data_IF_291504658166
#
_entry.id   IF_291504658166
#
_cell.length_a   1.000
_cell.length_b   1.000
_cell.length_c   1.000
_cell.angle_alpha   90.00
_cell.angle_beta   90.00
_cell.angle_gamma   90.00
#
_symmetry.space_group_name_H-M   'P 1'
#
loop_
_entity.id
_entity.type
_entity.pdbx_description
1 polymer ?
#
# COMPACT_ATOMS: atom_id res chain seq x y z
N UNK A 1 12.79 15.13 -9.80
CA UNK A 1 11.43 14.70 -9.79
C UNK A 1 11.18 13.21 -10.03
N UNK A 2 9.99 12.75 -9.04
CA UNK A 2 10.14 11.24 -9.13
C UNK A 2 8.84 11.36 -9.75
N UNK A 3 8.68 10.73 -10.41
CA UNK A 3 7.15 9.86 -11.22
C UNK A 3 6.79 8.78 -10.91
N UNK A 4 5.63 8.78 -10.08
CA UNK A 4 4.63 8.03 -9.40
C UNK A 4 3.34 7.07 -10.82
N UNK A 5 3.58 6.02 -11.13
CA UNK A 5 2.32 5.85 -11.33
C UNK A 5 1.34 5.02 -10.59
N UNK A 6 0.16 5.27 -9.97
CA UNK A 6 -0.89 4.49 -9.19
C UNK A 6 -2.30 3.98 -9.85
N UNK A 7 -2.27 2.55 -9.68
CA UNK A 7 -3.21 2.15 -10.39
C UNK A 7 -4.34 1.67 -9.29
N UNK A 8 -5.78 2.58 -9.83
CA UNK A 8 -6.97 1.77 -9.26
C UNK A 8 -7.51 1.01 -9.83
N UNK A 9 -7.66 -0.07 -9.37
CA UNK A 9 -7.82 -1.68 -10.03
C UNK A 9 -9.29 -2.16 -9.47
N UNK A 10 -10.34 -2.72 -10.18
CA UNK A 10 -11.62 -3.38 -10.09
C UNK A 10 -10.86 -4.71 -9.87
N UNK A 11 -10.13 -5.61 -8.92
CA UNK A 11 -9.89 -7.03 -8.98
C UNK A 11 -11.27 -7.63 -9.24
N UNK A 12 -10.96 -8.73 -10.26
CA UNK A 12 -12.03 -10.17 -10.52
C UNK A 12 -11.79 -10.78 -9.48
N UNK A 13 -12.73 -11.92 -9.27
CA UNK A 13 -12.14 -13.71 -8.73
C UNK A 13 -11.51 -14.40 -9.62
N UNK A 14 -10.62 -13.93 -10.57
CA UNK A 14 -10.36 -14.50 -11.15
C UNK A 14 -8.31 -14.00 -11.30
N UNK A 15 -7.58 -14.66 -10.05
CA UNK A 15 -6.19 -14.55 -10.65
C UNK A 15 -5.40 -14.15 -11.75
N UNK A 16 -5.86 -14.98 -12.73
CA UNK A 16 -4.97 -14.65 -14.04
C UNK A 16 -5.51 -13.55 -14.74
N UNK A 17 -7.22 -13.05 -14.68
CA UNK A 17 -7.11 -12.40 -15.29
C UNK A 17 -6.93 -10.80 -14.89
N UNK A 18 -6.82 -10.59 -13.50
CA UNK A 18 -5.87 -9.78 -12.49
C UNK A 18 -4.34 -9.93 -13.35
N UNK A 19 -3.80 -11.01 -12.96
CA UNK A 19 -2.44 -10.67 -13.21
C UNK A 19 -2.39 -10.33 -14.17
N UNK A 20 -2.91 -10.44 -15.79
CA UNK A 20 -2.79 -9.80 -17.10
C UNK A 20 -3.22 -8.26 -16.77
N UNK A 21 -4.15 -7.94 -16.28
CA UNK A 21 -4.32 -6.68 -16.31
C UNK A 21 -2.79 -5.25 -15.73
N UNK A 22 -2.68 -6.45 -14.66
CA UNK A 22 -1.87 -5.52 -14.03
C UNK A 22 -0.20 -5.44 -14.93
N UNK A 23 0.10 -6.94 -15.03
CA UNK A 23 1.14 -6.91 -16.55
C UNK A 23 1.22 -5.93 -17.34
N UNK A 24 -0.36 -5.27 -17.86
CA UNK A 24 -0.53 -4.36 -18.72
C UNK A 24 -0.28 -2.40 -18.44
N UNK A 25 -0.47 -2.66 -16.56
CA UNK A 25 -0.62 -1.28 -16.16
C UNK A 25 1.12 -1.00 -15.82
N UNK A 26 2.23 -2.18 -15.49
CA UNK A 26 3.46 -1.88 -15.65
C UNK A 26 3.94 -1.25 -16.65
N UNK A 27 3.44 -2.24 -18.08
CA UNK A 27 4.06 -1.55 -19.02
C UNK A 27 3.27 -0.10 -19.26
N UNK A 28 2.35 0.06 -19.38
CA UNK A 28 1.96 1.35 -19.43
C UNK A 28 2.67 2.39 -18.21
N UNK A 29 2.68 2.33 -17.41
CA UNK A 29 3.50 2.74 -16.19
C UNK A 29 4.83 3.29 -17.07
N UNK A 30 5.35 2.33 -17.26
CA UNK A 30 6.61 2.30 -18.00
C UNK A 30 6.93 3.28 -18.90
N UNK A 31 5.96 3.07 -20.38
CA UNK A 31 5.91 3.87 -21.57
C UNK A 31 5.74 5.16 -21.00
N UNK A 32 5.11 5.56 -19.88
CA UNK A 32 4.35 6.97 -19.36
C UNK A 32 6.05 7.56 -18.46
N UNK A 33 7.24 6.91 -18.53
CA UNK A 33 8.12 7.39 -17.84
C UNK A 33 8.15 6.79 -16.29
N UNK A 34 7.27 6.45 -16.05
CA UNK A 34 7.03 6.16 -14.29
C UNK A 34 8.39 5.31 -13.84
N UNK A 35 8.87 6.22 -12.18
CA UNK A 35 9.83 5.16 -11.81
C UNK A 35 9.50 4.21 -10.99
N UNK A 36 8.15 4.23 -10.28
CA UNK A 36 7.50 2.66 -9.80
C UNK A 36 6.32 3.08 -9.79
N UNK A 37 5.40 1.46 -9.85
CA UNK A 37 3.70 1.81 -10.45
C UNK A 37 3.35 1.10 -8.83
N UNK A 38 2.37 1.49 -8.62
CA UNK A 38 1.90 1.40 -7.29
C UNK A 38 0.00 0.40 -7.73
N UNK A 39 0.25 -0.59 -6.64
CA UNK A 39 -1.36 -1.20 -6.88
C UNK A 39 -1.41 -1.32 -5.57
N UNK A 40 -3.02 -1.72 -6.05
CA UNK A 40 -3.91 -1.63 -4.42
C UNK A 40 -3.93 -2.99 -3.73
N UNK A 41 -4.67 -3.20 -2.35
CA UNK A 41 -4.31 -4.54 -1.83
C UNK A 41 -5.09 -5.56 -2.16
N UNK A 42 -5.34 -6.34 -2.38
CA UNK A 42 -5.70 -7.91 -2.78
C UNK A 42 -5.75 -7.63 -4.33
N UNK A 43 -4.98 -7.27 -4.81
CA UNK A 43 -4.55 -6.91 -6.36
C UNK A 43 -4.68 -8.21 -7.22
N UNK A 44 -4.58 -9.59 -5.82
CA UNK A 44 -4.18 -11.08 -6.86
C UNK A 44 -5.66 -11.45 -6.90
N UNK A 45 -6.59 -11.64 -6.32
CA UNK A 45 -8.12 -11.34 -6.82
C UNK A 45 -9.21 -11.05 -5.33
N UNK A 46 -10.19 -10.66 -6.03
CA UNK A 46 -11.50 -10.25 -5.43
C UNK A 46 -11.65 -11.24 -4.27
N UNK A 47 -12.17 -11.62 -2.85
CA UNK A 47 -12.56 -12.65 -2.26
C UNK A 47 -14.02 -12.50 -2.03
N UNK A 48 -14.96 -12.82 -2.42
CA UNK A 48 -16.56 -13.14 -2.17
C UNK A 48 -16.78 -13.37 -0.73
N UNK A 49 -18.04 -12.86 0.02
CA UNK A 49 -18.37 -12.87 1.17
C UNK A 49 -18.01 -14.52 1.22
N UNK A 50 -18.56 -15.63 0.98
CA UNK A 50 -19.03 -16.65 0.68
C UNK A 50 -17.71 -17.76 0.46
N UNK A 51 -16.44 -16.90 0.44
CA UNK A 51 -14.85 -17.70 0.40
C UNK A 51 -14.72 -18.20 1.83
N UNK A 52 -14.55 -19.62 1.55
CA UNK A 52 -14.30 -19.75 3.13
C UNK A 52 -12.78 -19.63 2.78
N UNK A 53 -12.08 -19.71 4.69
CA UNK A 53 -10.68 -19.72 4.53
C UNK A 53 -9.82 -20.88 4.02
N UNK A 54 -10.75 -21.92 4.01
CA UNK A 54 -9.93 -22.91 2.92
C UNK A 54 -9.27 -22.72 1.35
N UNK A 55 -10.54 -22.29 1.04
CA UNK A 55 -10.51 -21.99 -0.59
C UNK A 55 -9.66 -20.85 -0.68
N UNK A 56 -9.92 -19.91 0.42
CA UNK A 56 -8.70 -18.67 -0.02
C UNK A 56 -7.28 -18.92 0.09
N UNK A 57 -7.46 -19.90 1.23
CA UNK A 57 -5.45 -21.05 1.85
C UNK A 57 -4.84 -21.37 0.50
N UNK A 58 -6.12 -22.37 -0.18
CA UNK A 58 -5.71 -23.05 -1.59
C UNK A 58 -5.51 -22.00 -2.76
N UNK A 59 -5.83 -20.65 -2.81
CA UNK A 59 -5.58 -20.06 -3.76
C UNK A 59 -4.62 -18.84 -3.47
N UNK A 60 -3.85 -18.60 -2.03
CA UNK A 60 -2.83 -18.32 -2.16
C UNK A 60 -1.26 -18.65 -2.67
N UNK A 61 -0.94 -17.99 -2.76
CA UNK A 61 1.02 -18.17 -3.11
C UNK A 61 1.48 -17.92 -1.89
N UNK A 62 3.20 -18.40 -2.06
CA UNK A 62 4.40 -17.72 -1.57
C UNK A 62 4.94 -16.82 -2.29
N UNK A 63 5.42 -15.98 -1.49
CA UNK A 63 5.86 -15.21 -1.91
C UNK A 63 6.64 -14.90 -2.94
N UNK A 64 7.57 -15.95 -3.77
CA UNK A 64 8.36 -16.40 -4.56
C UNK A 64 7.35 -17.17 -5.29
N UNK A 65 6.27 -17.41 -5.35
CA UNK A 65 5.41 -17.86 -6.22
C UNK A 65 4.81 -17.21 -7.42
N UNK A 66 4.64 -17.75 -8.65
CA UNK A 66 4.11 -17.60 -10.04
C UNK A 66 3.72 -16.23 -10.01
N UNK A 67 2.39 -15.78 -9.07
CA UNK A 67 1.92 -14.39 -9.32
C UNK A 67 2.90 -13.22 -8.92
N UNK A 68 3.92 -13.45 -8.12
CA UNK A 68 5.26 -12.32 -7.66
C UNK A 68 6.23 -12.65 -9.00
N UNK A 69 6.27 -13.20 -9.36
CA UNK A 69 7.42 -14.12 -10.08
C UNK A 69 7.65 -13.49 -11.24
N UNK A 70 6.05 -13.28 -11.85
CA UNK A 70 5.59 -12.78 -13.15
C UNK A 70 5.51 -10.90 -13.08
N UNK A 71 5.09 -10.63 -12.07
CA UNK A 71 5.36 -9.34 -11.50
C UNK A 71 7.03 -8.66 -11.37
N UNK A 72 7.52 -9.34 -10.84
CA UNK A 72 9.25 -9.25 -10.77
C UNK A 72 9.54 -9.08 -12.55
N UNK A 73 9.31 -10.48 -13.50
CA UNK A 73 9.58 -10.18 -14.70
C UNK A 73 9.38 -8.87 -15.40
N UNK A 74 7.74 -8.47 -15.28
CA UNK A 74 7.74 -7.61 -15.99
C UNK A 74 8.28 -6.03 -15.27
N UNK A 75 8.61 -6.07 -14.13
CA UNK A 75 9.30 -4.32 -13.34
C UNK A 75 10.64 -4.89 -13.99
N UNK A 76 11.42 -6.28 -14.32
CA UNK A 76 12.63 -6.53 -14.79
C UNK A 76 12.88 -5.49 -16.33
N UNK A 77 11.83 -6.30 -16.91
CA UNK A 77 11.55 -5.77 -18.19
C UNK A 77 11.07 -4.58 -18.63
N UNK A 78 10.19 -3.78 -18.03
CA UNK A 78 10.18 -2.49 -18.03
C UNK A 78 10.97 -1.36 -17.37
N UNK A 79 12.05 -1.87 -16.49
CA UNK A 79 13.04 -1.25 -16.02
C UNK A 79 12.08 -0.73 -14.76
N UNK A 80 11.05 -0.97 -14.53
CA UNK A 80 10.26 0.17 -13.16
C UNK A 80 10.09 -0.80 -11.52
N UNK A 81 10.25 0.27 -10.50
CA UNK A 81 10.05 -0.47 -9.26
C UNK A 81 7.87 -0.95 -9.43
N UNK A 82 7.84 -1.88 -8.55
CA UNK A 82 6.50 -1.95 -8.65
C UNK A 82 6.13 -2.83 -6.68
N UNK A 83 5.36 -1.72 -6.44
CA UNK A 83 4.68 -1.87 -5.11
C UNK A 83 3.46 -2.66 -5.48
N UNK A 84 3.09 -3.78 -4.55
CA UNK A 84 1.89 -4.43 -5.03
C UNK A 84 1.50 -5.10 -3.63
N UNK A 85 0.32 -6.40 -3.28
CA UNK A 85 -0.33 -6.93 -2.48
C UNK A 85 -0.34 -8.43 -2.90
N UNK A 86 -0.05 -9.29 -1.83
CA UNK A 86 -0.60 -11.09 -2.60
C UNK A 86 -1.40 -11.28 -1.31
N UNK A 87 -2.02 -12.21 -1.30
CA UNK A 87 -2.29 -13.33 -0.67
C UNK A 87 -1.41 -14.38 -0.22
N UNK A 88 -0.81 -14.30 1.07
CA UNK A 88 0.78 -15.01 1.19
C UNK A 88 0.20 -16.19 1.69
N UNK A 89 0.58 -17.30 1.30
CA UNK A 89 0.60 -18.68 2.34
C UNK A 89 0.72 -18.82 3.69
N UNK A 90 0.09 -18.83 5.11
CA UNK A 90 0.72 -19.01 6.10
C UNK A 90 1.22 -20.73 6.52
N UNK A 91 1.88 -21.01 7.47
CA UNK A 91 2.03 -22.09 8.45
C UNK A 91 0.79 -22.90 8.97
N UNK A 92 -0.15 -21.51 9.60
CA UNK A 92 -1.02 -21.66 9.69
C UNK A 92 -2.43 -22.50 8.97
N UNK A 93 -2.84 -23.51 8.88
CA UNK A 93 -3.72 -23.91 8.31
C UNK A 93 -5.16 -23.34 8.22
N UNK A 94 -5.25 -22.88 7.00
CA UNK A 94 -6.66 -22.53 6.67
C UNK A 94 -6.36 -20.91 6.64
N UNK A 95 -5.52 -20.32 6.56
CA UNK A 95 -5.21 -18.94 6.93
C UNK A 95 -3.76 -18.34 6.17
N UNK A 96 -4.06 -17.44 5.86
CA UNK A 96 -3.28 -16.53 4.84
C UNK A 96 -2.53 -15.27 5.37
N UNK A 97 -1.23 -14.66 5.10
CA UNK A 97 -0.33 -13.16 5.07
C UNK A 97 -1.65 -12.20 4.17
N UNK A 98 -1.77 -11.21 4.59
CA UNK A 98 -2.44 -9.92 3.79
C UNK A 98 -0.11 -9.95 3.17
N UNK A 99 -0.01 -9.85 2.30
CA UNK A 99 1.61 -9.38 2.02
C UNK A 99 2.06 -7.98 1.19
N UNK A 100 2.17 -7.00 2.17
CA UNK A 100 2.79 -6.09 0.53
C UNK A 100 4.00 -6.12 0.57
N UNK A 101 4.57 -5.85 -0.62
CA UNK A 101 5.79 -6.42 -1.62
C UNK A 101 6.21 -5.24 -2.35
N UNK A 102 7.50 -5.24 -2.49
CA UNK A 102 8.23 -4.03 -3.20
C UNK A 102 9.29 -4.74 -4.17
N UNK A 103 9.46 -4.90 -5.50
CA UNK A 103 10.02 -4.87 -6.36
C UNK A 103 10.70 -3.92 -7.08
N UNK A 104 12.11 -4.64 -7.30
CA UNK A 104 12.94 -3.48 -8.07
C UNK A 104 13.31 -3.52 -9.35
N UNK A 105 13.50 -1.98 -10.02
CA UNK A 105 14.08 -2.55 -11.69
C UNK A 105 14.56 -3.60 -12.12
N UNK A 106 15.12 -4.03 -11.46
CA UNK A 106 16.40 -5.50 -11.51
C UNK A 106 15.30 -7.16 -11.52
N UNK A 107 13.79 -6.73 -11.03
CA UNK A 107 12.91 -8.05 -11.13
C UNK A 107 13.45 -8.36 -9.60
N UNK A 108 14.28 -7.84 -8.48
CA UNK A 108 14.29 -8.64 -7.23
C UNK A 108 12.95 -7.83 -6.30
N UNK A 109 12.61 -8.74 -5.65
CA UNK A 109 11.94 -8.41 -4.21
C UNK A 109 12.72 -8.11 -3.37
N UNK A 110 12.47 -6.69 -2.67
CA UNK A 110 13.81 -6.13 -2.04
C UNK A 110 13.11 -5.85 -0.52
N UNK A 111 12.23 -5.90 -0.39
CA UNK A 111 11.05 -6.11 0.74
C UNK A 111 9.91 -6.74 1.04
N UNK A 112 9.65 -7.06 2.21
CA UNK A 112 7.85 -7.49 2.44
C UNK A 112 7.21 -6.75 3.16
N UNK A 113 6.28 -6.60 3.87
CA UNK A 113 5.35 -6.51 5.26
C UNK A 113 4.15 -7.12 4.99
N UNK A 114 3.88 -7.34 5.80
CA UNK A 114 2.23 -8.63 6.03
C UNK A 114 1.64 -7.52 6.94
N UNK A 115 0.24 -7.17 6.77
CA UNK A 115 0.27 -7.05 7.77
C UNK A 115 -0.32 -6.65 8.98
N UNK A 116 -0.20 -5.77 9.71
CA UNK A 116 -0.28 -6.17 10.71
C UNK A 116 -1.57 -6.08 11.76
N UNK A 117 -1.94 -5.11 11.24
CA UNK A 117 -4.01 -4.59 11.88
C UNK A 117 -4.79 -5.48 10.85
N UNK A 118 -5.52 -6.39 11.41
CA UNK A 118 -6.49 -7.17 10.27
C UNK A 118 -8.05 -6.31 11.05
N UNK A 119 -8.12 -6.13 10.18
CA UNK A 119 -9.94 -5.30 10.00
C UNK A 119 -10.97 -6.16 10.93
N UNK A 120 -10.86 -6.50 11.64
CA UNK A 120 -12.00 -7.23 12.84
C UNK A 120 -12.98 -5.87 12.68
N UNK A 121 -13.55 -5.34 12.34
CA UNK A 121 -14.94 -3.84 12.86
C UNK A 121 -15.79 -4.13 11.85
N UNK A 122 -17.26 -3.30 12.00
CA UNK A 122 -17.95 -3.10 10.80
C UNK A 122 -18.27 -4.16 10.45
N UNK A 123 -18.54 -5.56 11.16
CA UNK A 123 -19.22 -6.67 10.42
C UNK A 123 -18.53 -7.46 9.57
N UNK A 124 -16.86 -6.94 9.53
CA UNK A 124 -15.93 -7.60 9.10
C UNK A 124 -14.91 -8.48 9.83
N UNK A 125 -14.10 -9.67 9.32
CA UNK A 125 -13.21 -10.23 10.69
C UNK A 125 -12.65 -10.84 9.75
N UNK A 126 -11.60 -9.96 9.09
CA UNK A 126 -10.57 -10.28 8.61
C UNK A 126 -9.96 -11.63 9.18
N UNK A 127 -9.59 -11.34 10.28
CA UNK A 127 -9.08 -12.51 11.43
C UNK A 127 -9.55 -13.90 11.34
N UNK A 128 -10.73 -14.32 11.01
CA UNK A 128 -11.22 -15.66 10.21
C UNK A 128 -10.48 -16.17 9.29
N UNK A 129 -9.75 -15.19 8.47
CA UNK A 129 -8.82 -16.20 7.16
C UNK A 129 -7.67 -15.42 6.74
N UNK A 130 -7.34 -14.79 8.05
CA UNK A 130 -5.34 -14.08 8.04
C UNK A 130 -5.26 -14.40 9.16
N UNK A 131 -3.91 -14.25 9.06
CA UNK A 131 -2.87 -14.12 10.31
C UNK A 131 -2.17 -12.68 10.40
N UNK A 132 -2.39 -11.97 11.44
CA UNK A 132 -1.21 -10.86 11.58
C UNK A 132 -0.16 -10.94 11.57
N UNK A 133 0.52 -10.38 10.96
CA UNK A 133 2.16 -9.51 11.13
C UNK A 133 2.44 -9.37 12.43
N UNK A 134 3.61 -9.63 12.40
CA UNK A 134 4.32 -9.72 13.82
C UNK A 134 5.23 -8.59 13.78
N UNK A 135 5.74 -7.97 12.58
CA UNK A 135 6.53 -6.62 12.71
C UNK A 135 6.66 -5.48 11.66
N UNK A 136 7.04 -4.39 11.71
CA UNK A 136 6.92 -3.20 11.37
C UNK A 136 8.15 -3.23 10.17
N UNK A 137 7.66 -3.40 9.07
CA UNK A 137 9.05 -3.68 7.82
C UNK A 137 9.98 -2.54 7.87
N UNK A 138 11.02 -2.53 7.77
CA UNK A 138 11.86 -1.44 8.37
C UNK A 138 11.62 -0.33 6.43
N UNK A 139 11.92 0.80 6.89
CA UNK A 139 11.95 1.45 5.22
C UNK A 139 13.16 1.07 4.48
N UNK A 140 13.28 1.25 3.51
CA UNK A 140 13.67 1.05 2.27
C UNK A 140 14.72 2.34 1.44
N UNK A 141 16.13 2.38 1.41
CA UNK A 141 16.42 3.36 1.02
C UNK A 141 16.42 3.35 -0.41
N UNK A 142 16.02 3.95 -1.50
CA UNK A 142 16.18 3.89 -2.93
C UNK A 142 16.42 4.69 -3.72
N UNK A 143 16.32 4.81 -4.70
CA UNK A 143 17.18 6.02 -6.06
C UNK A 143 15.78 7.30 -5.69
N UNK A 144 14.91 6.91 -5.77
CA UNK A 144 13.52 7.92 -5.45
C UNK A 144 13.48 8.24 -4.14
N UNK A 145 13.82 7.86 -2.71
CA UNK A 145 13.45 8.25 -1.70
C UNK A 145 13.64 6.68 -1.11
N UNK A 146 13.30 6.81 0.12
CA UNK A 146 13.54 6.29 1.42
C UNK A 146 11.92 5.87 1.56
N UNK A 147 11.74 4.43 1.39
CA UNK A 147 10.07 4.01 1.33
C UNK A 147 9.63 2.87 2.41
N UNK A 148 8.49 3.41 3.28
CA UNK A 148 8.16 2.79 4.04
C UNK A 148 6.54 2.33 3.58
N UNK A 149 6.28 1.12 3.78
CA UNK A 149 5.01 0.35 3.40
C UNK A 149 3.90 -0.33 4.83
N UNK A 150 2.53 0.21 4.52
CA UNK A 150 1.74 -0.28 5.08
C UNK A 150 0.33 -0.56 4.67
N UNK A 151 -0.59 -1.39 5.12
CA UNK A 151 -1.64 -1.85 3.93
C UNK A 151 -2.89 -1.21 5.16
N UNK A 152 -3.72 -0.52 3.77
CA UNK A 152 -5.33 -0.33 4.16
C UNK A 152 -5.29 -0.06 5.92
N UNK A 153 -5.99 -0.50 6.40
CA UNK A 153 -6.49 -0.78 7.94
C UNK A 153 -5.24 -0.05 8.78
N UNK A 154 -3.66 -0.58 8.16
CA UNK A 154 -3.03 -0.18 9.39
C UNK A 154 -2.92 2.15 9.31
N UNK A 155 -3.53 2.43 8.20
CA UNK A 155 -3.82 4.13 8.31
C UNK A 155 -4.51 4.77 9.41
N UNK A 156 -5.32 3.64 10.13
CA UNK A 156 -6.64 4.00 11.15
C UNK A 156 -5.16 4.23 12.51
N UNK A 157 -4.13 3.67 12.31
CA UNK A 157 -2.92 3.75 13.75
C UNK A 157 -2.13 4.22 13.60
N UNK A 158 -2.09 6.10 13.97
CA UNK A 158 -1.00 6.37 14.12
C UNK A 158 0.46 5.97 14.18
N UNK A 159 0.85 5.08 15.04
CA UNK A 159 1.89 4.29 15.32
C UNK A 159 2.95 4.05 14.57
N UNK A 160 2.09 3.47 13.45
CA UNK A 160 2.54 2.89 12.02
C UNK A 160 2.84 3.83 11.14
N UNK A 161 2.36 4.95 10.42
CA UNK A 161 3.32 5.65 10.08
C UNK A 161 4.42 6.65 10.30
N UNK A 162 4.18 6.83 12.06
CA UNK A 162 5.03 7.52 13.06
C UNK A 162 6.03 6.98 12.90
N UNK A 163 6.25 5.21 13.63
CA UNK A 163 7.22 4.77 13.40
C UNK A 163 7.99 4.51 11.99
N UNK A 164 7.38 4.34 10.90
CA UNK A 164 8.01 4.64 9.65
C UNK A 164 9.05 5.96 9.03
N UNK A 165 7.82 6.75 9.41
CA UNK A 165 8.65 8.19 9.23
C UNK A 165 9.94 8.21 10.12
N UNK A 166 9.97 7.91 11.52
CA UNK A 166 11.27 7.76 12.12
C UNK A 166 12.43 7.33 12.27
N UNK A 167 11.60 6.00 11.27
CA UNK A 167 12.42 5.58 11.00
C UNK A 167 13.28 5.91 9.44
N UNK A 168 12.97 6.84 8.54
CA UNK A 168 13.42 7.67 7.91
C UNK A 168 12.71 7.66 5.99
N UNK A 169 11.22 7.41 6.67
CA UNK A 169 10.60 7.13 5.37
C UNK A 169 9.90 8.66 5.51
N UNK A 170 10.31 8.56 3.59
CA UNK A 170 10.17 9.95 2.93
C UNK A 170 8.73 9.36 2.04
N UNK A 171 8.56 8.53 1.70
CA UNK A 171 7.27 8.16 1.29
C UNK A 171 7.02 7.16 1.34
N UNK A 172 5.52 6.94 1.98
CA UNK A 172 5.02 5.81 2.72
C UNK A 172 4.00 5.50 1.53
N UNK A 173 3.85 3.84 0.84
CA UNK A 173 2.59 3.36 0.01
C UNK A 173 1.48 2.80 1.27
N UNK A 174 0.26 2.84 0.79
CA UNK A 174 -0.61 2.41 1.57
C UNK A 174 -1.28 1.82 0.77
N UNK A 175 -1.35 0.53 0.02
CA UNK A 175 -2.28 -0.13 -0.43
C UNK A 175 -3.60 -0.76 0.24
N UNK A 176 -4.63 -0.17 -0.39
CA UNK A 176 -5.90 -0.53 0.16
C UNK A 176 -6.99 -0.78 -0.65
N UNK A 177 -7.68 -1.50 0.05
CA UNK A 177 -9.08 -1.99 -0.46
C UNK A 177 -10.13 -1.29 0.48
N UNK A 178 -10.51 0.10 0.66
CA UNK A 178 -11.20 0.86 1.32
C UNK A 178 -12.85 0.35 1.47
N UNK A 179 -13.21 -0.16 2.20
CA UNK A 179 -14.58 -0.52 1.90
C UNK A 179 -15.80 0.55 1.71
N UNK A 180 -17.00 0.44 0.68
CA UNK A 180 -17.82 1.75 1.20
C UNK A 180 -18.61 1.60 2.15
N UNK A 181 -19.19 2.96 2.70
CA UNK A 181 -20.01 2.87 3.75
C UNK A 181 -20.71 4.36 4.30
N UNK A 182 -20.88 4.69 5.34
CA UNK A 182 -21.38 6.02 5.72
C UNK A 182 -19.57 6.14 6.49
N UNK A 183 -19.59 7.65 5.96
CA UNK A 183 -18.15 7.97 6.08
C UNK A 183 -17.08 7.82 5.87
N UNK A 184 -16.84 6.82 5.15
CA UNK A 184 -15.67 5.90 4.86
C UNK A 184 -14.83 6.79 4.19
N UNK A 185 -15.82 7.26 3.12
CA UNK A 185 -14.74 7.86 2.29
C UNK A 185 -14.46 8.87 2.66
N UNK A 186 -14.99 10.32 4.20
CA UNK A 186 -14.46 10.69 4.35
C UNK A 186 -13.14 10.49 5.25
N UNK A 187 -13.36 9.29 5.63
CA UNK A 187 -12.10 8.74 7.12
C UNK A 187 -11.04 8.58 6.18
N UNK A 188 -11.08 8.08 5.05
CA UNK A 188 -10.12 7.71 3.45
C UNK A 188 -9.41 8.87 3.52
N UNK A 189 -9.94 9.77 3.37
CA UNK A 189 -9.48 11.64 2.78
C UNK A 189 -8.97 12.01 4.18
N UNK A 190 -9.16 12.15 5.26
CA UNK A 190 -8.67 12.34 6.68
C UNK A 190 -7.78 11.57 6.75
N UNK A 191 -7.56 10.24 7.03
CA UNK A 191 -6.43 9.45 7.47
C UNK A 191 -5.32 9.41 6.37
N UNK A 192 -5.43 9.71 4.93
CA UNK A 192 -4.41 9.83 4.30
C UNK A 192 -4.42 10.99 4.12
N UNK A 193 -4.33 11.96 4.19
CA UNK A 193 -4.25 13.58 4.93
C UNK A 193 -3.52 13.67 5.89
N UNK A 194 -3.84 13.42 7.03
CA UNK A 194 -3.29 13.88 8.11
C UNK A 194 -2.37 12.63 8.39
N UNK A 195 -1.58 11.28 7.71
CA UNK A 195 -1.01 10.52 7.88
C UNK A 195 0.27 11.45 6.96
N UNK A 196 0.12 12.04 6.09
CA UNK A 196 0.83 12.88 5.04
C UNK A 196 1.49 13.92 5.68
N UNK A 197 0.66 14.80 6.48
CA UNK A 197 0.65 15.99 7.22
C UNK A 197 1.66 15.89 8.45
N UNK A 198 1.09 14.52 9.45
CA UNK A 198 1.95 14.57 10.63
C UNK A 198 3.25 13.74 11.20
N UNK A 199 3.31 13.36 9.38
CA UNK A 199 5.25 12.70 9.31
C UNK A 199 5.67 13.40 8.44
N UNK A 200 5.40 14.46 7.64
CA UNK A 200 5.71 15.70 6.58
C UNK A 200 6.86 14.57 5.32
N UNK A 201 5.73 13.77 5.22
CA UNK A 201 6.12 12.97 4.12
C UNK A 201 5.06 12.56 3.25
N UNK A 202 5.27 12.03 1.44
CA UNK A 202 4.04 11.78 0.77
C UNK A 202 3.89 10.31 1.08
N UNK A 203 2.27 10.44 0.68
CA UNK A 203 1.63 9.23 1.12
C UNK A 203 0.63 9.03 -0.42
N UNK A 204 1.17 7.61 -0.88
CA UNK A 204 0.45 6.86 -2.16
C UNK A 204 -0.20 5.89 -1.82
N UNK A 205 -1.40 6.48 -2.16
CA UNK A 205 -2.71 5.40 -1.45
C UNK A 205 -3.44 4.62 -2.26
N UNK A 206 -3.05 4.03 -3.13
CA UNK A 206 -3.73 2.70 -4.43
C UNK A 206 -4.44 2.38 -3.52
N UNK A 207 -6.09 2.71 -4.11
CA UNK A 207 -7.08 1.84 -3.52
C UNK A 207 -7.73 0.47 -4.87
N UNK A 208 -8.99 -0.20 -4.49
CA UNK A 208 -9.51 -0.63 -4.86
C UNK A 208 -11.02 -0.37 -5.33
N UNK A 209 -11.27 -0.54 -6.65
CA UNK A 209 -13.02 0.23 -6.70
C UNK A 209 -13.84 -1.08 -7.49
N UNK A 210 -14.86 -0.22 -7.39
CA UNK A 210 -15.56 -1.57 -7.48
C UNK A 210 -16.10 -2.14 -6.69
N UNK A 211 -17.28 -3.92 -6.72
CA UNK A 211 -17.41 -4.06 -5.94
C UNK A 211 -17.98 -3.59 -4.48
N UNK A 212 -17.33 -3.51 -3.19
CA UNK A 212 -17.61 -2.75 -2.25
C UNK A 212 -16.65 -1.82 -1.78
N UNK A 213 -15.60 -1.44 -2.62
CA UNK A 213 -14.77 -0.32 -2.49
C UNK A 213 -15.02 0.98 -2.65
N UNK A 214 -14.74 2.18 -2.71
CA UNK A 214 -14.77 2.93 -2.70
C UNK A 214 -14.20 3.64 -3.33
N UNK A 215 -13.33 3.32 -4.04
CA UNK A 215 -11.63 4.09 -5.22
C UNK A 215 -11.21 5.24 -4.52
N UNK A 216 -11.40 6.20 -5.11
CA UNK A 216 -10.10 7.26 -4.85
C UNK A 216 -8.90 6.79 -4.23
N UNK A 217 -8.45 6.38 -5.56
CA UNK A 217 -6.69 6.16 -5.01
C UNK A 217 -6.36 7.87 -5.25
N UNK A 218 -5.24 7.66 -4.07
CA UNK A 218 -4.75 9.33 -3.54
C UNK A 218 -3.14 8.93 -3.69
N UNK A 219 -2.67 10.58 -3.91
CA UNK A 219 -1.50 11.13 -4.00
C UNK A 219 -1.27 11.94 -3.02
N UNK A 220 -0.87 12.50 -1.87
CA UNK A 220 -1.32 13.28 -1.01
C UNK A 220 0.60 13.93 -0.68
N UNK A 221 0.43 15.10 -0.60
CA UNK A 221 2.02 15.71 -0.23
C UNK A 221 2.12 15.88 1.22
N UNK A 222 3.42 15.88 1.78
CA UNK A 222 3.96 16.63 3.04
C UNK A 222 3.28 17.51 3.45
N UNK A 223 2.37 18.83 2.73
CA UNK A 223 1.43 19.49 3.36
C UNK A 223 0.11 18.64 3.71
N UNK A 224 -0.03 18.10 3.30
CA UNK A 224 -1.33 17.22 3.05
C UNK A 224 -2.57 17.87 1.69
N UNK A 225 -1.88 18.28 0.86
CA UNK A 225 -2.82 18.58 -0.61
C UNK A 225 -2.69 17.38 -1.08
N UNK A 226 -3.82 17.22 -1.49
CA UNK A 226 -3.69 16.13 -2.62
C UNK A 226 -4.04 16.61 -3.86
N UNK A 227 -2.63 15.42 -4.55
CA UNK A 227 -2.03 15.63 -6.00
C UNK A 227 -2.62 15.50 -7.07
N UNK A 228 -3.18 13.94 -6.42
CA UNK A 228 -4.21 13.00 -7.17
C UNK A 228 -4.95 12.27 -7.22
N UNK A 229 -6.20 12.55 -7.28
CA UNK A 229 -7.56 11.88 -6.66
C UNK A 229 -8.11 10.95 -7.94
N UNK A 230 -7.96 9.98 -8.31
CA UNK A 230 -8.65 9.08 -9.04
C UNK A 230 -10.13 8.83 -9.42
N UNK A 231 -10.77 9.42 -8.39
CA UNK A 231 -12.30 8.85 -7.79
C UNK A 231 -12.61 7.48 -8.25
N UNK A 232 -13.62 7.40 -8.67
CA UNK A 232 -14.56 5.77 -8.90
C UNK A 232 -14.65 5.52 -10.15
N UNK A 233 -13.40 5.70 -11.27
CA UNK A 233 -12.81 5.06 -12.56
C UNK A 233 -11.83 3.98 -12.55
N UNK A 234 -11.84 3.01 -13.02
CA UNK A 234 -10.72 2.16 -13.31
C UNK A 234 -9.77 2.70 -13.59
N UNK A 235 -8.44 2.87 -13.41
CA UNK A 235 -7.53 2.92 -14.37
C UNK A 235 -6.11 3.04 -14.01
N UNK A 236 -4.94 4.17 -14.58
CA UNK A 236 -3.55 4.37 -14.14
C UNK A 236 -3.95 6.04 -14.11
N UNK A 237 -3.00 6.74 -13.08
CA UNK A 237 -3.05 7.86 -12.80
C UNK A 237 -1.44 8.01 -12.17
N UNK A 238 -0.90 9.74 -12.54
CA UNK A 238 0.27 9.48 -13.04
C UNK A 238 0.73 11.20 -11.96
N UNK A 239 1.52 11.29 -11.17
CA UNK A 239 1.86 12.26 -10.49
C UNK A 239 3.74 12.30 -10.51
N UNK A 240 4.18 13.74 -10.62
CA UNK A 240 5.63 14.09 -10.26
C UNK A 240 5.53 14.33 -8.89
N UNK A 241 6.83 14.25 -8.35
CA UNK A 241 7.13 14.36 -6.71
C UNK A 241 8.52 14.77 -6.58
N UNK A 242 8.66 15.55 -5.58
CA UNK A 242 10.01 16.18 -5.64
C UNK A 242 10.34 15.80 -4.14
N UNK A 243 11.07 15.01 -3.37
CA UNK A 243 11.86 15.21 -2.13
C UNK A 243 12.35 16.07 -1.32
N UNK A 244 12.76 17.21 -2.24
CA UNK A 244 12.50 18.71 -1.77
C UNK A 244 11.51 19.09 -0.93
N UNK A 245 9.84 18.44 -1.09
CA UNK A 245 9.15 19.14 -0.38
C UNK A 245 8.77 18.18 0.80
N UNK A 246 9.56 17.06 1.22
CA UNK A 246 9.58 16.47 2.20
C UNK A 246 10.62 17.08 2.55
N UNK A 247 11.62 17.64 2.59
CA UNK A 247 12.91 18.32 3.46
C UNK A 247 12.60 19.49 4.00
N UNK A 248 12.05 20.33 2.78
CA UNK A 248 11.44 21.43 3.22
C UNK A 248 10.23 21.98 4.41
N UNK A 249 9.07 20.85 3.83
CA UNK A 249 8.25 20.75 4.82
C UNK A 249 8.76 20.36 6.37
N UNK A 250 9.72 19.15 6.56
CA UNK A 250 10.11 18.91 8.09
C UNK A 250 11.21 20.01 8.09
N UNK A 251 11.60 20.86 7.57
CA UNK A 251 12.66 22.23 8.08
C UNK A 251 11.84 22.92 8.58
N UNK A 252 10.35 23.75 7.75
CA UNK A 252 9.68 24.61 8.42
C UNK A 252 8.40 23.89 9.76
N UNK A 253 8.47 23.05 9.36
CA UNK A 253 7.16 22.01 10.52
C UNK A 253 8.33 20.50 10.98
N UNK A 254 9.20 21.31 12.11
CA UNK A 254 9.64 19.82 12.66
C UNK A 254 9.06 18.90 13.58
N UNK A 255 8.63 18.42 12.88
CA UNK A 255 7.06 17.82 13.78
C UNK A 255 7.61 16.53 14.77
N UNK A 256 8.92 15.68 13.53
CA UNK A 256 9.62 14.39 14.30
C UNK A 256 10.49 15.00 15.05
N UNK A 257 11.24 16.26 15.26
CA UNK A 257 12.10 16.38 15.70
C UNK A 257 11.34 17.06 17.63
N UNK A 258 10.34 17.80 17.14
CA UNK A 258 10.00 17.80 18.52
C UNK A 258 9.01 17.27 19.31
N UNK A 259 8.82 15.91 18.80
CA UNK A 259 8.45 15.04 19.91
C UNK A 259 9.53 15.20 20.91
N UNK A 260 8.03 14.47 21.82
CA UNK A 260 8.79 14.04 23.72
C UNK A 260 8.43 12.71 23.97
N UNK A 261 9.18 11.88 23.74
CA UNK A 261 9.11 10.64 23.60
C UNK A 261 9.14 10.23 25.53
N UNK A 262 10.21 10.64 25.68
CA UNK A 262 10.08 10.32 27.07
C UNK A 262 8.81 10.38 27.42
N UNK A 263 7.75 11.58 27.61
CA UNK A 263 7.14 11.75 28.28
C UNK A 263 5.92 11.10 27.70
N UNK A 264 5.71 10.81 26.75
CA UNK A 264 4.71 9.62 26.18
C UNK A 264 4.81 8.24 26.45
N UNK A 265 6.18 7.74 26.91
CA UNK A 265 6.48 6.47 27.44
C UNK A 265 5.37 6.17 28.61
N UNK A 266 5.19 7.00 29.61
CA UNK A 266 4.77 7.25 30.72
C UNK A 266 3.34 6.48 30.64
N UNK A 267 2.76 6.10 29.24
CA UNK A 267 1.42 5.52 29.26
C UNK A 267 1.38 4.70 28.71
N UNK A 268 1.45 3.52 29.26
CA UNK A 268 1.76 2.13 28.89
C UNK A 268 0.58 1.49 29.09
N UNK A 269 0.21 1.35 27.92
CA UNK A 269 -1.44 -0.05 27.68
C UNK A 269 -0.52 -1.22 28.64
#
# INVERSE_FOLDING_TARGET
>A
MTKIAIVQLKASTDKNKNLKKILHYISKAAKHGADICAFPEFMMFYTKSSQTPRQLADMAEKINGNFVTEIANAAKQNSIMVVGTLYEKSTKKNRVYDTCFLVNQNGKITRTYRKIHLYDALGFKESDKMVPGSKIALPLRTKIGTLGMLICYDLRFPEMSRNLALAGSEILFAPSAWIKGPFKEEHWLIFNKTRAIENGCYLIAPDQVGNIYCGRSLVVNPYGKILLDMKRKEGIGFVDISLQDVYQTRKKLPLLKNRRPKIYSKFKS
#
